data_IF_734588484588
#
_entry.id   IF_734588484588
#
_cell.length_a   1.000
_cell.length_b   1.000
_cell.length_c   1.000
_cell.angle_alpha   90.00
_cell.angle_beta   90.00
_cell.angle_gamma   90.00
#
_symmetry.space_group_name_H-M   'P 1'
#
loop_
_entity.id
_entity.type
_entity.pdbx_description
1 polymer ?
#
# COMPACT_ATOMS: atom_id res chain seq x y z
N UNK A 1 3.93 7.79 -18.77
CA UNK A 1 3.03 7.89 -17.54
C UNK A 1 3.08 8.91 -16.02
N UNK A 2 4.28 8.31 -15.87
CA UNK A 2 4.92 8.77 -14.42
C UNK A 2 4.29 10.69 -14.28
N UNK A 3 5.42 11.27 -15.25
CA UNK A 3 5.01 12.93 -15.23
C UNK A 3 3.57 12.90 -15.44
N UNK A 4 2.92 12.13 -16.41
CA UNK A 4 1.80 12.44 -16.89
C UNK A 4 0.66 12.81 -15.22
N UNK A 5 0.72 11.86 -14.48
CA UNK A 5 0.24 11.68 -13.19
C UNK A 5 0.82 12.91 -12.21
N UNK A 6 1.56 13.19 -12.66
CA UNK A 6 2.56 14.21 -11.34
C UNK A 6 1.78 15.31 -11.86
N UNK A 7 1.90 16.08 -13.20
CA UNK A 7 1.23 17.15 -13.76
C UNK A 7 -0.24 17.23 -13.39
N UNK A 8 -0.51 16.41 -13.50
CA UNK A 8 -2.56 16.17 -13.31
C UNK A 8 -2.68 16.21 -11.82
N UNK A 9 -2.08 16.02 -11.21
CA UNK A 9 -1.60 16.00 -9.20
C UNK A 9 -1.54 17.94 -9.32
N UNK A 10 -0.69 18.59 -9.87
CA UNK A 10 -0.01 19.31 -9.83
C UNK A 10 -1.41 20.64 -10.01
N UNK A 11 -1.80 19.81 -11.65
CA UNK A 11 -2.64 21.08 -11.74
C UNK A 11 -3.82 20.81 -11.16
N UNK A 12 -4.45 20.05 -10.26
CA UNK A 12 -5.78 19.77 -9.25
C UNK A 12 -5.25 21.02 -8.35
N UNK A 13 -4.20 20.54 -7.54
CA UNK A 13 -4.27 21.52 -6.67
C UNK A 13 -3.51 22.98 -6.69
N UNK A 14 -3.75 23.49 -8.18
CA UNK A 14 -3.43 24.37 -8.86
C UNK A 14 -1.71 25.08 -8.76
N UNK A 15 -1.13 24.28 -8.58
CA UNK A 15 0.14 24.28 -8.86
C UNK A 15 0.58 24.82 -10.27
N UNK A 16 1.71 25.88 -10.40
CA UNK A 16 2.30 26.13 -11.48
C UNK A 16 3.43 25.53 -12.09
N UNK A 17 4.13 24.46 -11.29
CA UNK A 17 5.35 23.96 -11.12
C UNK A 17 5.02 22.57 -10.45
N UNK A 18 5.59 21.55 -10.83
CA UNK A 18 5.22 20.04 -10.54
C UNK A 18 6.91 20.08 -9.44
N UNK A 19 6.78 20.13 -8.27
CA UNK A 19 7.45 19.72 -6.84
C UNK A 19 7.90 18.04 -7.14
N UNK A 20 9.28 18.00 -6.60
CA UNK A 20 9.13 16.72 -5.92
C UNK A 20 7.83 15.59 -5.43
N UNK A 21 7.28 15.97 -4.12
CA UNK A 21 5.90 16.06 -3.78
C UNK A 21 5.14 15.38 -4.63
N UNK A 22 5.18 15.48 -6.12
CA UNK A 22 4.36 15.73 -6.72
C UNK A 22 4.47 14.35 -7.71
N UNK A 23 5.75 14.65 -8.16
CA UNK A 23 6.59 13.04 -8.80
C UNK A 23 6.42 11.74 -7.98
N UNK A 24 6.73 12.07 -6.43
CA UNK A 24 6.46 11.02 -5.78
C UNK A 24 5.28 10.47 -5.57
N UNK A 25 3.83 11.38 -5.20
CA UNK A 25 2.64 11.23 -5.34
C UNK A 25 2.04 10.06 -6.83
N UNK A 26 3.01 10.72 -7.80
CA UNK A 26 2.43 9.95 -9.04
C UNK A 26 3.21 8.66 -9.28
N UNK A 27 4.60 8.07 -8.61
CA UNK A 27 5.36 6.76 -8.58
C UNK A 27 4.12 6.36 -7.55
N UNK A 28 3.62 6.81 -6.28
CA UNK A 28 2.52 5.69 -5.86
C UNK A 28 1.62 5.60 -6.40
N UNK A 29 0.83 6.04 -7.09
CA UNK A 29 -0.37 5.98 -8.11
C UNK A 29 -0.52 5.06 -9.15
N UNK A 30 0.89 5.02 -9.46
CA UNK A 30 1.02 3.88 -10.56
C UNK A 30 1.52 2.58 -9.97
N UNK A 31 2.27 2.69 -8.89
CA UNK A 31 2.93 1.59 -8.13
C UNK A 31 1.52 0.81 -7.57
N UNK A 32 1.04 1.64 -6.54
CA UNK A 32 -0.30 1.25 -5.53
C UNK A 32 -1.70 1.90 -5.98
N UNK A 33 -1.94 2.32 -6.87
CA UNK A 33 -3.12 3.34 -7.19
C UNK A 33 -3.22 4.44 -6.50
N UNK A 34 -4.67 4.75 -6.12
CA UNK A 34 -5.06 6.63 -5.39
C UNK A 34 -5.02 6.29 -4.27
N UNK A 35 -4.48 7.01 -3.19
CA UNK A 35 -4.72 7.15 -1.73
C UNK A 35 -5.86 7.11 -1.28
N UNK A 36 -6.75 6.23 -0.73
CA UNK A 36 -8.09 5.86 0.13
C UNK A 36 -8.33 7.00 0.95
N UNK A 37 -8.36 8.23 0.81
CA UNK A 37 -8.73 8.76 2.34
C UNK A 37 -10.03 8.65 2.81
N UNK A 38 -11.10 8.20 1.88
CA UNK A 38 -12.55 7.99 2.62
C UNK A 38 -12.37 6.72 3.20
N UNK A 39 -11.37 5.62 3.21
CA UNK A 39 -11.43 4.13 3.62
C UNK A 39 -10.54 4.67 5.17
N UNK A 40 -11.53 4.67 6.02
CA UNK A 40 -11.39 4.60 7.31
C UNK A 40 -11.03 3.01 8.31
N UNK A 41 -10.12 3.01 8.76
CA UNK A 41 -10.15 1.58 9.17
C UNK A 41 -9.77 1.99 10.65
N UNK A 42 -10.37 0.52 11.15
CA UNK A 42 -10.78 0.97 12.80
C UNK A 42 -9.21 0.38 13.15
N UNK A 43 -8.94 1.07 14.69
CA UNK A 43 -7.67 1.06 15.28
C UNK A 43 -7.18 -0.39 15.29
N UNK A 44 -8.08 -1.29 15.72
CA UNK A 44 -7.47 -2.45 15.39
C UNK A 44 -7.35 -3.30 13.84
N UNK A 45 -7.70 -2.82 13.07
CA UNK A 45 -7.30 -2.81 11.70
C UNK A 45 -6.29 -1.91 11.12
N UNK A 46 -6.06 -0.86 11.89
CA UNK A 46 -4.95 -0.26 11.26
C UNK A 46 -3.63 -0.52 12.35
N UNK A 47 -3.33 -1.33 13.56
CA UNK A 47 -2.55 -1.80 14.43
C UNK A 47 -2.30 -3.27 13.60
N UNK A 48 -3.27 -3.98 13.19
CA UNK A 48 -2.90 -5.63 12.48
C UNK A 48 -1.93 -4.94 10.78
N UNK A 49 -2.47 -3.78 10.06
CA UNK A 49 -1.53 -3.81 9.09
C UNK A 49 -0.19 -2.50 9.73
N UNK A 50 -0.31 -2.52 10.41
CA UNK A 50 0.96 -1.99 10.97
C UNK A 50 2.32 -3.00 11.44
N UNK A 51 1.70 -4.02 11.78
CA UNK A 51 2.58 -4.94 12.23
C UNK A 51 2.88 -5.83 11.03
N UNK A 52 2.08 -5.59 9.86
CA UNK A 52 2.05 -6.92 8.69
C UNK A 52 3.09 -5.86 7.92
N UNK A 53 2.70 -4.42 7.88
CA UNK A 53 3.76 -3.37 6.88
C UNK A 53 5.16 -3.78 7.86
N UNK A 54 5.70 -3.15 9.26
CA UNK A 54 6.86 -3.61 9.76
C UNK A 54 7.26 -4.95 9.70
N UNK A 55 6.32 -6.21 9.65
CA UNK A 55 6.93 -7.49 9.06
C UNK A 55 7.67 -7.19 7.77
N UNK A 56 7.56 -7.11 6.39
CA UNK A 56 7.91 -6.84 5.16
C UNK A 56 8.94 -6.33 5.60
N UNK A 57 9.02 -5.14 5.78
CA UNK A 57 10.43 -4.03 6.33
C UNK A 57 11.26 -4.39 6.84
N UNK A 58 11.55 -4.86 8.57
CA UNK A 58 12.20 -5.64 8.97
C UNK A 58 12.78 -6.86 8.49
N UNK A 59 12.06 -8.00 7.79
CA UNK A 59 12.72 -8.79 7.29
C UNK A 59 13.72 -8.64 6.12
N UNK A 60 13.15 -7.85 5.57
CA UNK A 60 14.21 -7.04 4.18
C UNK A 60 15.08 -6.35 4.65
N UNK A 61 15.07 -5.55 5.59
CA UNK A 61 15.77 -4.91 6.01
C UNK A 61 17.26 -5.94 6.91
N UNK A 62 16.95 -6.63 7.54
CA UNK A 62 17.28 -7.28 8.51
C UNK A 62 18.42 -8.71 7.87
N UNK A 63 17.85 -8.84 6.31
CA UNK A 63 18.74 -10.19 5.58
C UNK A 63 19.61 -9.56 4.66
N UNK A 64 20.67 -10.45 4.60
CA UNK A 64 21.68 -9.62 3.63
C UNK A 64 21.37 -9.17 2.23
N UNK A 65 20.86 -10.16 1.72
CA UNK A 65 20.67 -10.29 -0.29
C UNK A 65 18.95 -9.45 -0.13
N UNK A 66 18.18 -9.05 0.41
CA UNK A 66 17.23 -8.03 0.46
C UNK A 66 17.06 -7.01 -0.22
N UNK A 67 16.49 -6.41 -1.10
CA UNK A 67 16.48 -5.09 -1.27
C UNK A 67 16.44 -3.83 -0.18
N UNK A 68 16.77 -2.98 -0.30
CA UNK A 68 16.59 -1.86 1.14
C UNK A 68 15.18 -1.38 1.17
N UNK A 69 14.93 -1.05 2.37
CA UNK A 69 13.41 -0.69 2.67
C UNK A 69 13.46 1.07 2.08
N UNK A 70 12.65 1.57 1.40
CA UNK A 70 12.25 3.08 0.82
C UNK A 70 11.46 3.76 1.76
N UNK A 71 10.20 3.22 2.01
CA UNK A 71 8.76 3.61 2.60
C UNK A 71 8.30 2.62 3.36
N UNK A 72 7.65 2.51 3.99
CA UNK A 72 6.57 1.72 5.06
C UNK A 72 5.75 2.99 5.17
N UNK A 73 3.81 2.27 5.05
CA UNK A 73 3.16 3.18 5.52
C UNK A 73 1.81 2.35 5.77
N UNK A 74 0.74 2.87 6.54
CA UNK A 74 -0.42 2.49 7.06
C UNK A 74 -1.62 3.28 6.16
N UNK A 75 -1.13 4.01 5.11
CA UNK A 75 -2.02 4.65 4.42
C UNK A 75 -2.73 3.49 3.43
N UNK A 76 -4.13 3.26 3.29
CA UNK A 76 -4.81 2.42 2.14
C UNK A 76 -4.57 3.04 0.85
N UNK A 77 -3.87 2.54 -0.24
CA UNK A 77 -4.31 2.86 -1.67
C UNK A 77 -4.73 1.95 -2.11
N UNK A 78 -5.39 1.83 -3.17
CA UNK A 78 -5.86 1.31 -4.27
C UNK A 78 -6.88 -0.38 -3.30
N UNK A 79 -6.19 -1.15 -3.50
CA UNK A 79 -6.96 -2.30 -2.73
C UNK A 79 -6.46 -2.59 -1.42
N UNK A 80 -4.70 -2.80 -1.01
CA UNK A 80 -4.08 -2.49 -0.23
C UNK A 80 -4.53 -1.59 1.08
N UNK A 81 -3.99 -2.09 2.59
CA UNK A 81 -4.55 -1.14 3.55
C UNK A 81 -2.87 -0.83 3.79
N UNK A 82 -1.93 -0.78 3.59
CA UNK A 82 -0.53 -0.13 3.83
C UNK A 82 0.32 -0.64 2.57
N UNK A 83 1.44 -0.18 2.36
CA UNK A 83 2.44 -0.55 1.97
C UNK A 83 3.91 -0.85 2.34
N UNK A 84 4.72 -1.55 1.88
CA UNK A 84 6.54 -1.26 2.13
C UNK A 84 6.83 -1.52 0.56
N UNK A 85 7.52 0.01 -0.03
CA UNK A 85 8.48 -0.06 -0.70
C UNK A 85 10.06 -0.49 -0.55
N UNK A 86 10.24 -1.22 -1.49
CA UNK A 86 11.86 -1.57 -1.03
C UNK A 86 12.72 -1.12 -3.04
N UNK A 87 13.55 -0.73 -2.78
CA UNK A 87 14.07 -0.08 -3.76
C UNK A 87 15.41 -0.80 -4.07
N UNK A 88 15.61 -1.56 -5.55
CA UNK A 88 16.55 -2.56 -5.71
C UNK A 88 18.08 -1.00 -5.92
N UNK A 89 19.15 -1.58 -5.31
CA UNK A 89 19.96 -0.60 -5.60
C UNK A 89 20.75 -0.62 -6.89
N UNK A 90 20.83 -1.65 -7.37
CA UNK A 90 21.29 -2.04 -8.70
C UNK A 90 20.34 -2.60 -10.18
N UNK A 91 20.35 -2.67 -11.21
CA UNK A 91 19.64 -3.31 -11.83
C UNK A 91 20.22 -4.73 -12.31
N UNK A 92 19.70 -5.45 -11.75
CA UNK A 92 20.22 -6.84 -12.06
C UNK A 92 20.15 -7.60 -13.01
N UNK A 93 20.42 -8.40 -13.63
CA UNK A 93 20.40 -9.11 -14.70
C UNK A 93 20.57 -10.72 -13.90
N UNK A 94 20.34 -11.06 -13.40
CA UNK A 94 21.41 -12.64 -12.16
C UNK A 94 20.61 -12.54 -11.21
N UNK A 95 20.01 -13.61 -10.71
CA UNK A 95 19.54 -13.66 -9.15
C UNK A 95 19.94 -14.88 -8.70
N UNK A 96 20.61 -14.76 -7.28
CA UNK A 96 21.22 -15.69 -7.16
C UNK A 96 20.12 -16.93 -5.77
N UNK A 97 20.17 -18.20 -5.52
CA UNK A 97 19.06 -18.50 -4.96
C UNK A 97 19.04 -18.12 -3.64
N UNK A 98 19.95 -17.41 -2.89
CA UNK A 98 20.06 -16.84 -1.46
C UNK A 98 19.48 -15.75 -1.37
N UNK A 99 19.14 -14.63 -2.64
CA UNK A 99 18.23 -13.69 -2.93
C UNK A 99 16.82 -14.01 -2.59
N UNK A 100 16.84 -14.79 -3.91
CA UNK A 100 15.34 -15.59 -3.71
C UNK A 100 14.87 -16.30 -2.55
N UNK A 101 15.58 -16.75 -1.67
CA UNK A 101 15.51 -17.43 -0.32
C UNK A 101 15.02 -15.70 1.01
N UNK A 102 16.19 -14.69 0.59
CA UNK A 102 16.02 -13.69 1.54
C UNK A 102 14.50 -12.94 1.10
N UNK A 103 14.27 -12.35 -0.33
CA UNK A 103 12.79 -12.12 -0.81
C UNK A 103 11.92 -13.21 -0.55
N UNK A 104 11.52 -14.94 -0.64
CA UNK A 104 10.28 -15.08 -0.24
C UNK A 104 10.33 -15.13 1.53
N UNK A 105 11.45 -14.56 2.35
CA UNK A 105 11.35 -14.66 3.63
C UNK A 105 10.72 -12.63 3.92
N UNK A 106 10.89 -12.27 3.50
CA UNK A 106 10.62 -10.83 2.92
C UNK A 106 8.91 -10.79 2.72
N UNK A 107 8.82 -11.03 1.73
CA UNK A 107 7.40 -11.11 1.28
C UNK A 107 6.68 -12.17 2.35
N UNK A 108 7.15 -13.16 3.43
CA UNK A 108 6.37 -13.66 4.25
C UNK A 108 6.62 -12.58 5.39
N UNK A 109 7.05 -12.09 5.48
CA UNK A 109 7.49 -11.24 7.00
C UNK A 109 6.36 -11.07 7.62
N UNK A 110 5.24 -9.84 6.68
CA UNK A 110 3.90 -9.29 6.91
C UNK A 110 3.06 -10.43 7.72
N UNK A 111 2.80 -11.55 6.89
CA UNK A 111 2.14 -12.84 7.92
C UNK A 111 2.42 -12.89 8.74
N UNK A 112 3.95 -13.16 8.65
CA UNK A 112 5.07 -14.05 10.21
C UNK A 112 4.70 -12.44 11.30
N UNK A 113 4.80 -11.95 11.34
CA UNK A 113 4.41 -10.76 11.86
C UNK A 113 2.87 -10.66 12.80
N UNK A 114 1.91 -11.04 11.88
CA UNK A 114 0.84 -10.95 12.34
C UNK A 114 0.67 -12.32 13.24
N UNK A 115 1.07 -13.62 12.79
CA UNK A 115 1.11 -14.93 13.46
C UNK A 115 1.85 -14.68 14.77
N UNK A 116 3.33 -13.94 14.94
CA UNK A 116 3.35 -14.14 16.18
C UNK A 116 2.91 -13.23 16.79
N UNK A 117 2.48 -11.99 16.93
CA UNK A 117 1.84 -11.19 17.62
C UNK A 117 0.36 -10.89 18.04
N UNK A 118 -0.47 -11.78 16.81
CA UNK A 118 -1.74 -12.19 17.29
C UNK A 118 -2.65 -13.42 17.49
N UNK A 119 -1.39 -13.79 17.40
CA UNK A 119 -1.46 -15.74 17.42
C UNK A 119 -2.96 -15.97 16.64
N UNK A 120 -3.33 -15.18 15.52
CA UNK A 120 -4.10 -15.87 14.36
C UNK A 120 -3.69 -14.67 13.25
N UNK A 121 -4.19 -15.03 11.96
CA UNK A 121 -3.94 -14.56 10.65
C UNK A 121 -4.93 -13.88 10.12
N UNK A 122 -5.00 -12.74 8.86
CA UNK A 122 -5.85 -12.22 8.52
C UNK A 122 -5.65 -12.41 6.86
N UNK A 123 -6.55 -12.42 6.35
CA UNK A 123 -6.65 -12.36 4.80
C UNK A 123 -5.70 -11.36 3.81
N UNK A 124 -5.24 -10.59 4.76
CA UNK A 124 -4.29 -9.24 4.40
C UNK A 124 -3.42 -9.58 3.44
N UNK A 125 -2.05 -11.24 3.60
CA UNK A 125 -1.28 -11.56 3.29
C UNK A 125 -1.75 -12.59 1.58
N UNK A 126 -2.82 -12.31 1.39
CA UNK A 126 -3.27 -13.13 0.50
C UNK A 126 -2.11 -13.04 -1.18
N UNK A 127 -1.92 -11.51 -1.48
CA UNK A 127 -1.05 -11.08 -2.77
C UNK A 127 0.52 -11.34 -2.22
N UNK A 128 0.83 -11.87 -0.92
CA UNK A 128 1.90 -12.05 -0.42
C UNK A 128 2.47 -13.87 -0.50
N UNK A 129 1.00 -14.19 -0.30
CA UNK A 129 0.81 -15.86 -0.63
C UNK A 129 1.22 -15.94 -1.98
N UNK A 130 0.29 -15.59 -2.79
CA UNK A 130 0.96 -15.57 -4.01
C UNK A 130 1.87 -15.52 -4.89
N UNK A 131 2.30 -13.97 -4.30
CA UNK A 131 4.04 -13.63 -4.87
C UNK A 131 4.71 -14.95 -4.58
N UNK A 132 5.07 -15.14 -2.98
CA UNK A 132 5.67 -16.20 -2.71
C UNK A 132 5.35 -17.72 -3.64
N UNK A 133 4.36 -17.53 -3.44
CA UNK A 133 4.12 -19.48 -4.31
C UNK A 133 4.76 -19.09 -5.97
N UNK A 134 4.38 -17.88 -6.36
CA UNK A 134 5.08 -17.69 -7.73
C UNK A 134 6.46 -17.62 -7.69
N UNK A 135 7.24 -17.58 -6.77
CA UNK A 135 8.62 -17.46 -6.89
C UNK A 135 9.24 -18.77 -6.49
N UNK A 136 8.77 -19.21 -5.45
CA UNK A 136 9.10 -20.64 -5.13
C UNK A 136 8.69 -22.06 -6.37
N UNK A 137 7.27 -21.37 -7.29
CA UNK A 137 7.69 -22.12 -8.13
C UNK A 137 8.66 -21.78 -9.63
N UNK A 138 8.98 -20.43 -9.73
CA UNK A 138 10.27 -20.38 -10.74
C UNK A 138 11.44 -20.97 -9.87
N UNK A 139 11.91 -21.06 -8.92
CA UNK A 139 12.86 -21.09 -8.33
C UNK A 139 12.86 -22.95 -9.02
N UNK A 140 11.99 -23.30 -8.29
CA UNK A 140 11.84 -25.21 -8.63
C UNK A 140 11.93 -25.59 -10.46
N UNK A 141 11.03 -24.93 -10.80
CA UNK A 141 10.19 -25.37 -11.93
C UNK A 141 11.30 -24.63 -13.12
N UNK A 142 12.06 -23.46 -13.31
CA UNK A 142 12.34 -22.83 -14.59
C UNK A 142 14.25 -22.92 -13.88
N UNK A 143 14.26 -22.77 -12.23
CA UNK A 143 15.91 -22.12 -12.25
C UNK A 143 16.95 -23.24 -11.74
N UNK A 144 15.75 -24.51 -11.70
CA UNK A 144 16.53 -25.74 -11.35
C UNK A 144 17.13 -25.82 -9.45
N UNK A 145 16.48 -24.99 -8.81
CA UNK A 145 17.07 -24.63 -7.83
C UNK A 145 16.78 -25.71 -6.68
N UNK A 146 16.19 -26.48 -6.75
CA UNK A 146 16.09 -27.63 -5.68
C UNK A 146 17.28 -28.87 -6.15
N UNK A 147 17.29 -29.42 -4.60
CA UNK A 147 18.89 -30.40 -5.03
C UNK A 147 18.32 -31.75 -4.62
N UNK A 148 16.48 -31.95 -4.66
CA UNK A 148 16.28 -33.31 -5.05
C UNK A 148 15.60 -33.62 -6.43
N UNK A 149 15.35 -32.51 -6.72
CA UNK A 149 14.98 -32.57 -8.48
C UNK A 149 15.89 -32.08 -9.43
N UNK A 150 17.31 -31.44 -9.07
CA UNK A 150 18.25 -30.92 -10.01
C UNK A 150 18.07 -30.13 -10.94
N UNK A 151 19.73 -29.94 -11.19
CA UNK A 151 19.40 -28.32 -12.76
C UNK A 151 18.67 -28.37 -14.06
N UNK A 152 17.36 -29.24 -13.92
CA UNK A 152 16.58 -29.15 -14.47
C UNK A 152 15.26 -28.39 -14.67
N UNK A 153 14.91 -28.08 -16.03
CA UNK A 153 13.54 -27.35 -16.24
C UNK A 153 12.17 -28.37 -16.06
N UNK A 154 11.06 -27.91 -15.69
CA UNK A 154 9.86 -28.54 -15.69
C UNK A 154 8.83 -27.56 -16.15
N UNK A 155 8.04 -28.25 -16.98
CA UNK A 155 6.73 -27.43 -17.67
C UNK A 155 6.90 -26.90 -18.94
N UNK A 156 6.19 -26.54 -19.68
CA UNK A 156 6.57 -25.58 -20.81
C UNK A 156 6.19 -23.79 -20.69
N UNK A 157 6.89 -22.99 -21.25
CA UNK A 157 6.83 -22.04 -20.43
C UNK A 157 5.89 -21.02 -21.16
N UNK A 158 5.01 -20.86 -19.87
CA UNK A 158 3.51 -19.67 -20.44
C UNK A 158 4.11 -18.30 -21.40
N UNK A 159 5.41 -17.88 -22.15
CA UNK A 159 5.99 -16.82 -22.33
C UNK A 159 5.04 -16.43 -23.61
N UNK A 160 4.38 -17.51 -24.33
CA UNK A 160 3.52 -17.03 -25.35
C UNK A 160 1.98 -17.08 -25.53
N UNK A 161 1.33 -16.18 -25.03
CA UNK A 161 0.15 -16.24 -24.75
C UNK A 161 -0.82 -15.67 -25.86
N UNK A 162 -0.31 -16.03 -27.17
CA UNK A 162 -0.48 -15.22 -28.72
C UNK A 162 -1.15 -16.63 -29.05
N UNK A 163 -0.67 -17.93 -29.21
CA UNK A 163 -0.79 -19.19 -29.29
C UNK A 163 -2.26 -19.23 -28.43
N UNK A 164 -3.29 -19.82 -28.96
CA UNK A 164 -4.88 -20.42 -28.31
C UNK A 164 -5.04 -20.91 -27.18
N UNK A 165 -5.89 -20.40 -26.17
CA UNK A 165 -5.93 -20.72 -24.87
C UNK A 165 -6.67 -22.18 -24.39
N UNK A 166 -6.30 -23.23 -25.88
CA UNK A 166 -6.83 -24.64 -26.16
C UNK A 166 -5.84 -25.40 -25.74
N UNK A 167 -5.05 -25.24 -26.19
CA UNK A 167 -3.89 -26.25 -25.33
C UNK A 167 -3.24 -26.03 -24.16
N UNK A 168 -4.22 -26.85 -23.65
CA UNK A 168 -3.88 -27.63 -22.22
C UNK A 168 -2.52 -28.46 -22.57
N UNK A 169 -1.25 -27.19 -22.59
CA UNK A 169 -0.14 -28.43 -22.66
C UNK A 169 0.17 -29.30 -21.30
N UNK A 170 -0.10 -30.40 -21.68
CA UNK A 170 0.05 -31.78 -20.50
C UNK A 170 1.48 -31.83 -19.89
N UNK A 171 1.59 -31.63 -18.67
CA UNK A 171 2.87 -31.08 -18.28
C UNK A 171 4.03 -32.62 -18.78
N UNK A 172 5.11 -31.93 -19.00
CA UNK A 172 6.12 -33.16 -19.21
C UNK A 172 7.30 -33.62 -18.66
N UNK A 173 6.30 -33.89 -17.34
CA UNK A 173 6.82 -34.26 -15.94
C UNK A 173 5.98 -35.46 -15.67
N UNK A 174 5.81 -36.76 -15.17
CA UNK A 174 4.62 -37.82 -14.61
C UNK A 174 4.19 -36.88 -13.20
N UNK A 175 3.07 -37.54 -12.72
CA UNK A 175 2.37 -36.87 -11.49
C UNK A 175 3.30 -37.49 -10.64
N UNK A 176 4.17 -38.49 -10.33
CA UNK A 176 5.15 -38.59 -9.26
C UNK A 176 6.07 -37.40 -8.96
N UNK A 177 6.50 -36.99 -10.22
CA UNK A 177 7.64 -35.50 -10.05
C UNK A 177 6.35 -34.39 -9.94
N UNK A 178 5.86 -34.44 -9.89
CA UNK A 178 4.55 -33.02 -9.75
C UNK A 178 4.34 -33.28 -8.73
N UNK A 179 4.13 -34.34 -7.68
CA UNK A 179 3.96 -34.77 -6.35
C UNK A 179 5.65 -34.31 -5.66
N UNK A 180 6.57 -34.13 -5.88
CA UNK A 180 7.75 -34.09 -5.62
C UNK A 180 7.92 -32.33 -6.05
N UNK A 181 7.51 -31.74 -6.91
CA UNK A 181 7.35 -30.30 -7.46
C UNK A 181 6.79 -29.57 -6.04
N UNK A 182 5.37 -30.06 -6.03
CA UNK A 182 4.32 -29.78 -4.76
C UNK A 182 4.97 -29.55 -3.74
N UNK A 183 5.75 -30.75 -2.96
CA UNK A 183 6.72 -30.78 -1.83
C UNK A 183 7.52 -30.08 -1.56
N UNK A 184 8.24 -29.57 -2.44
CA UNK A 184 9.38 -29.01 -2.88
C UNK A 184 8.95 -27.50 -2.58
N UNK A 185 7.94 -27.21 -3.41
CA UNK A 185 7.68 -25.71 -3.08
C UNK A 185 6.74 -25.07 -1.59
N UNK A 186 6.38 -26.34 -1.09
CA UNK A 186 6.05 -26.35 0.11
C UNK A 186 7.38 -26.01 1.04
N UNK A 187 8.23 -26.87 0.81
CA UNK A 187 9.34 -26.67 1.58
C UNK A 187 10.20 -25.47 2.08
N UNK A 188 10.24 -24.83 0.73
CA UNK A 188 10.47 -23.50 0.51
C UNK A 188 10.01 -22.47 1.21
N UNK A 189 8.83 -22.33 0.57
CA UNK A 189 7.95 -21.52 1.36
C UNK A 189 8.12 -21.72 2.99
N UNK A 190 7.88 -22.56 3.47
CA UNK A 190 7.92 -23.16 5.15
C UNK A 190 9.52 -22.76 5.67
N UNK A 191 10.43 -22.97 4.72
CA UNK A 191 12.02 -22.54 5.40
C UNK A 191 11.90 -20.89 5.54
N UNK A 192 10.97 -20.12 4.26
CA UNK A 192 11.05 -18.36 4.11
C UNK A 192 10.40 -17.92 5.02
N UNK A 193 9.23 -18.90 5.84
CA UNK A 193 8.42 -18.46 6.70
C UNK A 193 9.30 -18.59 8.09
N UNK A 194 9.79 -19.77 7.93
CA UNK A 194 10.70 -20.07 9.19
C UNK A 194 11.77 -19.07 9.86
N UNK A 195 12.27 -18.42 8.61
CA UNK A 195 13.63 -17.36 8.63
C UNK A 195 12.94 -16.33 8.68
N UNK A 196 11.67 -15.96 8.37
CA UNK A 196 11.16 -14.39 8.68
C UNK A 196 10.83 -14.46 9.93
N UNK A 197 9.98 -15.96 10.94
CA UNK A 197 9.86 -15.96 11.98
C UNK A 197 10.83 -15.85 13.15
N UNK A 198 12.37 -16.27 12.77
CA UNK A 198 13.61 -16.28 13.53
C UNK A 198 14.00 -14.78 13.43
N UNK A 199 14.36 -14.17 12.63
CA UNK A 199 14.33 -12.43 12.23
C UNK A 199 13.75 -11.48 13.12
N UNK A 200 12.11 -11.90 12.97
CA UNK A 200 10.67 -10.92 13.81
C UNK A 200 10.81 -11.45 15.09
N UNK A 201 11.67 -12.88 15.63
CA UNK A 201 11.23 -13.21 16.87
C UNK A 201 12.60 -12.45 17.83
N UNK A 202 13.17 -12.66 17.05
CA UNK A 202 14.96 -12.19 17.96
C UNK A 202 14.91 -10.62 17.88
N UNK A 203 14.16 -9.88 16.82
CA UNK A 203 13.93 -8.28 16.92
C UNK A 203 12.87 -7.95 17.33
N UNK A 204 12.02 -8.36 18.63
CA UNK A 204 10.35 -8.47 18.62
C UNK A 204 10.32 -7.44 19.39
N UNK A 205 11.54 -6.80 19.82
CA UNK A 205 11.01 -5.24 20.87
C UNK A 205 10.82 -4.15 19.75
N UNK A 206 12.04 -4.30 19.07
CA UNK A 206 12.29 -3.12 17.67
C UNK A 206 11.12 -3.10 17.15
N UNK A 207 10.33 -4.49 16.86
CA UNK A 207 8.93 -4.55 15.95
C UNK A 207 8.17 -3.64 16.56
N UNK A 208 7.61 -4.01 17.37
CA UNK A 208 6.10 -3.27 18.67
C UNK A 208 7.06 -1.68 19.41
N UNK A 209 8.18 -1.44 19.21
CA UNK A 209 8.45 0.14 18.98
C UNK A 209 7.85 0.43 17.66
N UNK A 210 8.66 0.11 16.34
CA UNK A 210 8.79 0.66 15.15
C UNK A 210 6.86 0.53 14.67
N UNK A 211 6.27 -0.55 15.27
CA UNK A 211 4.65 -0.43 14.86
C UNK A 211 4.35 0.68 15.30
N UNK A 212 4.34 0.62 17.20
CA UNK A 212 3.80 1.41 17.69
C UNK A 212 3.51 2.87 16.81
N UNK A 213 4.95 3.08 16.53
CA UNK A 213 5.38 4.46 16.18
C UNK A 213 4.74 4.86 14.83
N UNK A 214 4.98 3.80 13.78
CA UNK A 214 4.37 3.92 12.61
C UNK A 214 2.48 4.07 12.52
N UNK A 215 2.31 3.19 13.19
CA UNK A 215 0.51 3.19 13.79
C UNK A 215 0.23 5.48 13.91
N UNK A 216 1.26 5.88 14.89
CA UNK A 216 1.03 7.38 15.20
C UNK A 216 1.66 7.93 13.63
N UNK A 217 2.37 7.76 13.28
CA UNK A 217 3.02 8.87 12.22
C UNK A 217 2.21 8.22 10.95
N UNK A 218 1.67 7.44 10.68
CA UNK A 218 1.31 6.90 9.35
C UNK A 218 2.33 6.13 8.24
N UNK A 219 3.55 7.14 8.21
CA UNK A 219 4.45 6.54 7.57
C UNK A 219 5.83 6.89 7.92
N UNK A 220 6.54 5.73 7.72
CA UNK A 220 8.33 6.17 7.58
C UNK A 220 9.01 5.65 6.78
N UNK A 221 9.93 7.06 6.58
CA UNK A 221 10.92 6.75 5.46
C UNK A 221 12.25 6.24 5.73
N UNK A 222 12.93 5.98 5.13
CA UNK A 222 14.22 4.98 4.99
C UNK A 222 14.56 5.06 6.12
N UNK A 223 15.49 6.56 6.27
CA UNK A 223 16.21 7.11 7.41
C UNK A 223 15.49 6.47 8.50
N UNK A 224 14.57 7.14 8.47
CA UNK A 224 13.18 7.10 9.95
C UNK A 224 13.35 5.32 10.39
N UNK A 225 13.65 4.33 9.49
CA UNK A 225 13.08 3.22 9.65
C UNK A 225 14.18 2.88 10.16
N UNK A 226 15.28 3.02 9.56
CA UNK A 226 17.18 2.52 9.77
C UNK A 226 17.47 2.99 11.33
N UNK A 227 17.15 4.04 11.58
CA UNK A 227 17.78 5.04 12.71
C UNK A 227 16.98 3.89 13.93
N UNK A 228 15.35 3.65 13.81
CA UNK A 228 14.80 3.35 14.66
C UNK A 228 15.00 2.32 14.99
N UNK A 229 15.61 1.18 13.96
CA UNK A 229 15.91 -0.48 14.52
C UNK A 229 17.06 -0.05 14.95
N UNK A 230 18.50 0.71 15.03
CA UNK A 230 19.48 1.08 15.71
C UNK A 230 19.06 1.35 16.89
N UNK A 231 17.84 1.33 17.11
CA UNK A 231 17.54 2.07 18.55
C UNK A 231 17.40 3.49 19.11
N UNK A 232 17.83 4.21 17.65
CA UNK A 232 17.80 5.86 18.47
C UNK A 232 16.24 6.14 18.59
N UNK A 233 16.26 6.72 19.67
CA UNK A 233 15.14 6.94 20.35
C UNK A 233 13.95 7.73 19.05
N UNK A 234 12.78 7.77 19.43
CA UNK A 234 11.71 8.53 18.18
C UNK A 234 11.76 10.02 18.23
N UNK A 235 12.06 10.69 19.10
CA UNK A 235 11.96 12.22 19.65
C UNK A 235 13.38 13.01 19.13
N UNK A 236 14.61 11.86 18.71
CA UNK A 236 15.59 12.44 17.98
C UNK A 236 15.64 12.04 15.98
N UNK A 237 14.78 11.36 16.46
CA UNK A 237 14.51 10.32 14.62
C UNK A 237 13.74 11.53 13.92
N UNK A 238 12.79 11.92 14.92
CA UNK A 238 11.71 13.14 14.35
C UNK A 238 11.59 14.26 14.33
N UNK A 239 12.72 14.90 15.04
CA UNK A 239 13.06 16.22 15.92
C UNK A 239 12.77 17.45 14.73
N UNK A 240 13.81 17.09 13.75
CA UNK A 240 13.19 18.03 12.73
C UNK A 240 12.07 18.25 12.40
N UNK A 241 11.22 17.51 11.94
CA UNK A 241 10.04 16.84 11.07
C UNK A 241 8.81 17.85 12.37
N UNK A 242 9.25 17.47 13.57
CA UNK A 242 8.34 18.15 14.64
C UNK A 242 8.21 19.50 14.40
N UNK A 243 9.20 20.41 14.51
CA UNK A 243 10.08 21.39 14.65
C UNK A 243 9.08 22.19 13.18
N UNK A 244 9.40 21.44 12.02
CA UNK A 244 8.91 21.88 10.69
C UNK A 244 7.11 22.21 11.23
N UNK A 245 6.66 20.60 11.64
CA UNK A 245 5.01 20.78 11.31
C UNK A 245 4.33 22.00 12.45
N UNK A 246 5.61 21.94 13.73
CA UNK A 246 5.15 23.03 14.59
C UNK A 246 5.24 24.38 13.90
N UNK A 247 5.81 25.02 13.37
CA UNK A 247 6.45 26.19 12.58
C UNK A 247 5.34 26.38 11.37
N UNK A 248 5.04 25.75 10.75
CA UNK A 248 3.84 25.60 9.85
C UNK A 248 2.64 25.41 10.55
N UNK A 249 1.85 25.15 11.22
CA UNK A 249 0.88 25.00 11.78
C UNK A 249 0.61 26.42 12.67
N UNK A 250 1.90 27.32 13.11
CA UNK A 250 2.15 28.58 13.43
C UNK A 250 1.56 29.69 12.57
N UNK A 251 2.25 29.40 11.75
CA UNK A 251 1.89 29.91 10.01
C UNK A 251 0.89 29.90 9.69
N UNK A 252 -0.30 28.70 10.00
CA UNK A 252 -1.54 28.52 9.32
C UNK A 252 -2.75 29.34 10.17
N UNK A 253 -2.49 29.40 11.95
CA UNK A 253 -3.01 30.15 12.41
C UNK A 253 -3.91 31.95 12.16
N UNK A 254 -2.36 32.52 11.78
CA UNK A 254 -3.24 33.76 10.90
C UNK A 254 -4.16 33.75 9.95
N UNK A 255 -3.85 33.22 9.23
CA UNK A 255 -4.69 33.17 7.91
C UNK A 255 -6.17 32.18 8.28
N UNK A 256 -6.32 31.61 9.70
CA UNK A 256 -7.47 30.93 10.12
C UNK A 256 -8.40 32.15 10.82
N UNK A 257 -7.76 32.93 11.49
CA UNK A 257 -8.17 34.35 12.23
C UNK A 257 -8.25 35.24 11.38
N UNK A 258 -7.99 35.81 10.07
CA UNK A 258 -8.31 36.86 9.26
C UNK A 258 -9.21 36.06 8.60
N UNK A 259 -9.71 35.02 8.14
CA UNK A 259 -11.33 34.27 7.57
C UNK A 259 -12.31 34.07 8.57
N UNK A 260 -11.91 33.97 9.94
CA UNK A 260 -13.09 34.27 10.81
C UNK A 260 -13.38 35.45 10.63
N UNK A 261 -12.60 36.53 11.18
CA UNK A 261 -12.65 37.95 11.33
C UNK A 261 -13.84 38.41 9.80
N UNK A 262 -13.08 38.15 8.68
CA UNK A 262 -13.97 38.34 7.45
C UNK A 262 -15.16 38.08 7.36
N UNK A 263 -15.79 36.79 7.93
CA UNK A 263 -16.82 35.97 7.89
C UNK A 263 -17.90 36.81 8.97
N UNK A 264 -17.05 36.99 10.19
CA UNK A 264 -17.66 37.92 11.13
C UNK A 264 -18.40 38.85 10.94
N UNK A 265 -17.50 39.98 9.81
CA UNK A 265 -17.85 41.11 9.76
C UNK A 265 -18.86 41.11 8.33
N UNK A 266 -19.07 40.02 8.39
CA UNK A 266 -20.72 39.98 6.46
C UNK A 266 -21.89 39.48 7.40
N UNK A 267 -22.21 39.35 8.67
CA UNK A 267 -23.74 39.36 9.33
C UNK A 267 -24.29 40.29 10.13
N UNK A 268 -23.42 41.43 10.32
CA UNK A 268 -23.94 42.01 11.26
C UNK A 268 -24.49 43.62 9.88
N UNK A 269 -24.29 43.22 8.75
CA UNK A 269 -25.25 44.05 8.00
C UNK A 269 -26.41 43.80 7.03
N UNK A 270 -26.99 43.31 7.50
CA UNK A 270 -28.31 42.69 7.26
C UNK A 270 -29.65 42.74 8.40
N UNK A 271 -30.19 43.84 8.52
CA UNK A 271 -31.19 44.10 9.58
C UNK A 271 -32.05 45.29 8.95
N UNK A 272 -32.88 45.15 8.39
CA UNK A 272 -33.18 45.93 7.79
C UNK A 272 -34.41 45.85 6.71
N UNK A 273 -35.27 45.15 6.74
CA UNK A 273 -36.04 45.34 5.70
C UNK A 273 -37.35 44.04 6.00
N UNK A 274 -38.73 44.85 6.64
CA UNK A 274 -40.17 44.00 7.02
C UNK A 274 -40.54 43.09 5.93
N UNK A 275 -41.15 41.97 6.22
CA UNK A 275 -41.76 41.05 5.63
C UNK A 275 -42.80 41.35 4.57
N UNK A 276 -42.48 41.19 2.95
CA UNK A 276 -43.87 41.41 2.30
C UNK A 276 -45.07 40.34 2.39
N UNK A 277 -45.95 40.36 2.50
CA UNK A 277 -47.15 40.12 2.31
C UNK A 277 -47.80 39.71 1.21
N UNK A 278 -48.43 37.84 0.99
CA UNK A 278 -48.70 37.02 0.11
C UNK A 278 -49.74 37.61 -0.73
N UNK A 279 -50.32 37.81 -2.14
CA UNK A 279 -51.27 38.16 -2.85
C UNK A 279 -52.15 37.03 -2.54
N UNK A 280 -53.30 36.64 -2.14
CA UNK A 280 -54.45 36.17 -2.79
C UNK A 280 -55.21 36.26 -3.75
N UNK A 281 -55.15 35.45 -4.76
CA UNK A 281 -56.25 35.62 -5.85
C UNK A 281 -56.91 34.06 -5.42
N UNK A 282 -58.07 34.15 -5.71
CA UNK A 282 -59.45 33.73 -6.11
C UNK A 282 -60.32 34.11 -7.26
N UNK A 283 -60.38 33.27 -8.09
CA UNK A 283 -61.73 33.61 -9.23
C UNK A 283 -61.68 32.82 -10.42
N UNK A 284 -62.61 32.04 -10.47
CA UNK A 284 -63.13 31.79 -12.02
C UNK A 284 -63.04 30.85 -13.12
N UNK A 285 -63.29 29.72 -13.51
CA UNK A 285 -63.68 28.93 -14.14
C UNK A 285 -64.32 29.49 -15.67
N UNK A 286 -64.02 29.16 -16.65
CA UNK A 286 -65.06 28.34 -17.69
C UNK A 286 -64.34 27.32 -18.48
N UNK A 287 -64.91 26.58 -19.15
CA UNK A 287 -64.07 25.31 -19.98
C UNK A 287 -64.04 25.43 -21.19
N UNK A 288 -63.22 24.47 -21.81
CA UNK A 288 -63.35 24.55 -23.59
C UNK A 288 -62.34 23.30 -23.69
N UNK A 289 -63.02 22.58 -24.00
CA UNK A 289 -62.49 21.03 -25.11
C UNK A 289 -61.29 20.67 -25.47
N UNK A 290 -60.76 19.05 -25.44
CA UNK A 290 -61.26 18.19 -25.97
C UNK A 290 -59.64 18.18 -26.96
N UNK A 291 -59.26 16.90 -27.50
CA UNK A 291 -58.40 16.28 -28.40
C UNK A 291 -56.70 15.95 -28.05
N UNK A 292 -56.20 15.22 -27.85
CA UNK A 292 -54.83 14.57 -28.64
C UNK A 292 -53.91 13.64 -28.56
N UNK A 293 -53.81 13.02 -28.36
CA UNK A 293 -52.09 12.17 -28.45
C UNK A 293 -51.10 12.43 -27.20
N UNK A 294 -50.28 10.98 -26.57
CA UNK A 294 -49.75 10.06 -27.46
C UNK A 294 -48.31 10.18 -27.56
N UNK A 295 -47.35 9.70 -27.22
CA UNK A 295 -46.15 9.01 -27.02
C UNK A 295 -45.72 10.56 -26.97
N UNK A 296 -44.09 10.31 -26.77
CA UNK A 296 -43.16 9.05 -26.18
C UNK A 296 -42.31 9.80 -24.96
#
# INVERSE_FOLDING_TARGET
NLVNEAALLSARYGKKEISMHELEEGIMRVVAGPEKKSRILSDKEKLITAYHEVGHAMVGHLLPFADPIHKVSVISRGQALGYTISLPTEDRFLVSKSELKDRLASTLGGRTAEEIQFKEITTGASNDLQQATEIAKQMIMRYGMSEKLGPRTFGHDHAQPFLGREFSQEPDYSDEIAQEIDAEIKHIIEDAHERARQVLTEHKEQMDIITSILVERETLEKKEFEQLLDGVPPEEVFREKDAERAREAEKKKPMKEEKKERRGSSDEAIAGEPPLEAPSYTRALEPGDDSGGINS
#
